data_IF_091801797453
#
_entry.id   IF_091801797453
#
_cell.length_a   1.000
_cell.length_b   1.000
_cell.length_c   1.000
_cell.angle_alpha   90.00
_cell.angle_beta   90.00
_cell.angle_gamma   90.00
#
_symmetry.space_group_name_H-M   'P 1'
#
loop_
_entity.id
_entity.type
_entity.pdbx_description
1 polymer ?
#
# COMPACT_ATOMS: atom_id res chain seq x y z
N UNK A 1 13.65 9.92 -51.01
CA UNK A 1 12.24 9.13 -51.79
C UNK A 1 11.98 8.88 -50.58
N UNK A 2 10.61 8.96 -50.62
CA UNK A 2 9.73 9.19 -49.24
C UNK A 2 9.75 7.90 -47.74
N UNK A 3 9.69 8.80 -46.98
CA UNK A 3 9.03 7.35 -45.58
C UNK A 3 8.04 7.92 -45.01
N UNK A 4 7.48 9.39 -45.45
CA UNK A 4 6.65 10.03 -44.48
C UNK A 4 4.84 9.56 -44.93
N UNK A 5 5.03 9.89 -46.71
CA UNK A 5 3.46 9.01 -47.23
C UNK A 5 2.39 7.57 -46.68
N UNK A 6 3.64 6.71 -45.98
CA UNK A 6 3.08 5.47 -45.79
C UNK A 6 2.26 5.46 -44.45
N UNK A 7 3.14 6.28 -43.78
CA UNK A 7 2.83 6.17 -42.46
C UNK A 7 1.26 6.90 -42.31
N UNK A 8 1.20 8.14 -43.14
CA UNK A 8 -0.05 8.79 -43.05
C UNK A 8 -1.11 8.17 -43.60
N UNK A 9 -0.80 7.35 -44.57
CA UNK A 9 -2.16 6.51 -45.39
C UNK A 9 -2.31 5.27 -44.52
N UNK A 10 -1.25 4.63 -43.58
CA UNK A 10 -1.44 3.53 -42.51
C UNK A 10 -2.68 4.14 -41.52
N UNK A 11 -2.14 5.12 -41.31
CA UNK A 11 -3.28 5.69 -40.23
C UNK A 11 -4.54 6.18 -40.73
N UNK A 12 -4.81 6.76 -41.64
CA UNK A 12 -5.67 6.75 -42.48
C UNK A 12 -6.74 5.48 -42.26
N UNK A 13 -6.04 4.47 -42.99
CA UNK A 13 -6.93 3.39 -43.36
C UNK A 13 -7.32 2.57 -42.06
N UNK A 14 -6.22 2.73 -40.59
CA UNK A 14 -6.84 2.04 -39.39
C UNK A 14 -8.29 2.90 -39.22
N UNK A 15 -8.56 4.16 -39.30
CA UNK A 15 -9.43 4.72 -38.99
C UNK A 15 -10.50 4.38 -39.40
N UNK A 16 -10.75 3.98 -40.68
CA UNK A 16 -11.61 3.97 -41.92
C UNK A 16 -12.36 1.93 -41.12
N UNK A 17 -10.81 1.59 -40.72
CA UNK A 17 -11.75 -0.01 -40.45
C UNK A 17 -12.23 -0.23 -39.30
N UNK A 18 -11.54 0.64 -37.63
CA UNK A 18 -12.35 1.07 -36.53
C UNK A 18 -13.76 0.87 -36.75
N UNK A 19 -14.08 2.25 -38.06
CA UNK A 19 -15.63 2.68 -38.11
C UNK A 19 -16.25 1.22 -38.65
N UNK A 20 -15.31 0.28 -39.51
CA UNK A 20 -16.23 -0.52 -39.92
C UNK A 20 -16.53 -1.86 -38.80
N UNK A 21 -15.46 -1.99 -38.06
CA UNK A 21 -15.48 -2.84 -37.06
C UNK A 21 -16.85 -2.49 -35.51
N UNK A 22 -16.84 -0.67 -35.69
CA UNK A 22 -18.20 -0.61 -34.93
C UNK A 22 -19.25 -0.92 -35.41
N UNK A 23 -19.25 -0.73 -36.52
CA UNK A 23 -20.87 -1.00 -37.41
C UNK A 23 -21.24 -2.44 -37.47
N UNK A 24 -20.52 -3.44 -37.47
CA UNK A 24 -20.56 -4.61 -36.87
C UNK A 24 -20.91 -5.60 -35.91
N UNK A 25 -20.33 -4.43 -34.78
CA UNK A 25 -20.22 -4.80 -33.27
C UNK A 25 -22.03 -4.03 -32.83
N UNK A 26 -22.16 -2.64 -33.50
CA UNK A 26 -23.49 -2.16 -33.18
C UNK A 26 -24.93 -2.60 -33.64
N UNK A 27 -24.52 -3.81 -34.69
CA UNK A 27 -25.96 -4.11 -35.14
C UNK A 27 -26.45 -5.29 -34.34
N UNK A 28 -27.26 -5.44 -33.43
CA UNK A 28 -27.80 -6.13 -32.17
C UNK A 28 -28.46 -5.36 -31.79
N UNK A 29 -30.18 -5.41 -32.31
CA UNK A 29 -31.07 -5.17 -31.33
C UNK A 29 -31.56 -3.06 -31.30
N UNK A 30 -32.63 -3.09 -31.70
CA UNK A 30 -33.64 -1.50 -31.91
C UNK A 30 -34.51 -1.20 -30.59
N UNK A 31 -34.87 -0.17 -30.80
CA UNK A 31 -35.51 0.61 -29.78
C UNK A 31 -35.14 1.20 -28.54
N UNK A 32 -36.12 2.27 -27.61
CA UNK A 32 -37.07 3.10 -27.91
C UNK A 32 -36.74 4.26 -27.18
N UNK A 33 -37.34 5.44 -27.25
CA UNK A 33 -37.59 6.65 -26.75
C UNK A 33 -37.79 7.38 -25.02
N UNK A 34 -37.02 8.50 -24.87
CA UNK A 34 -37.72 9.04 -24.02
C UNK A 34 -38.72 8.93 -23.11
N UNK A 35 -38.59 9.50 -21.60
CA UNK A 35 -39.30 10.03 -21.26
C UNK A 35 -39.18 10.77 -20.06
N UNK A 36 -39.73 12.14 -19.97
CA UNK A 36 -39.06 13.27 -19.08
C UNK A 36 -40.01 13.44 -17.67
N UNK A 37 -39.47 13.26 -16.74
CA UNK A 37 -40.37 13.65 -15.90
C UNK A 37 -39.94 14.54 -14.74
N UNK A 38 -39.82 15.57 -14.22
CA UNK A 38 -39.73 16.20 -13.46
C UNK A 38 -39.57 15.47 -11.82
N UNK A 39 -37.80 15.57 -11.18
CA UNK A 39 -37.98 15.21 -9.55
C UNK A 39 -37.90 16.69 -8.81
N UNK A 40 -37.92 17.25 -8.09
CA UNK A 40 -38.11 18.17 -7.67
C UNK A 40 -36.32 18.12 -6.65
N UNK A 41 -35.46 18.66 -6.72
CA UNK A 41 -34.38 18.37 -5.81
C UNK A 41 -34.44 19.04 -4.74
N UNK A 42 -34.72 18.09 -3.40
CA UNK A 42 -34.71 18.47 -2.05
C UNK A 42 -33.03 18.35 -1.73
N UNK A 43 -32.39 19.81 -1.96
CA UNK A 43 -31.25 20.14 -1.35
C UNK A 43 -31.35 19.66 0.07
N UNK A 44 -31.41 18.17 0.52
CA UNK A 44 -30.52 18.30 2.09
C UNK A 44 -29.30 18.92 2.12
N UNK A 45 -29.02 20.10 2.69
CA UNK A 45 -28.04 20.46 3.11
C UNK A 45 -27.18 19.74 3.81
N UNK A 46 -26.87 18.72 3.63
CA UNK A 46 -25.72 18.17 4.21
C UNK A 46 -24.65 19.11 3.69
N UNK A 47 -24.48 19.46 5.32
CA UNK A 47 -23.10 20.49 4.99
C UNK A 47 -22.04 19.41 5.05
N UNK A 48 -21.35 19.34 3.69
CA UNK A 48 -20.33 18.84 3.54
C UNK A 48 -18.87 19.41 4.11
N UNK A 49 -19.13 19.38 5.32
CA UNK A 49 -17.36 19.97 5.80
C UNK A 49 -16.20 19.11 4.77
N UNK A 50 -16.38 19.51 3.70
CA UNK A 50 -14.78 19.45 3.12
C UNK A 50 -14.18 20.45 3.40
N UNK A 51 -13.47 20.76 4.62
CA UNK A 51 -12.82 22.44 4.52
C UNK A 51 -11.76 22.03 2.81
N UNK A 52 -11.30 23.75 3.12
CA UNK A 52 -10.50 24.03 1.91
C UNK A 52 -8.93 23.29 1.73
N UNK A 53 -8.25 23.24 0.91
CA UNK A 53 -7.32 22.76 -0.14
C UNK A 53 -6.37 23.43 0.14
N UNK A 54 -5.15 23.46 0.68
CA UNK A 54 -4.51 24.43 0.68
C UNK A 54 -2.97 23.80 0.06
N UNK A 55 -2.37 24.32 -1.12
CA UNK A 55 -1.43 23.59 -1.77
C UNK A 55 -0.14 23.98 -1.17
N UNK A 56 1.02 23.43 -0.80
CA UNK A 56 2.65 23.61 -0.95
C UNK A 56 3.39 22.95 -1.60
N UNK A 57 4.19 23.92 -2.16
CA UNK A 57 5.14 23.46 -3.43
C UNK A 57 4.41 23.87 -4.81
N UNK A 58 4.72 23.02 -5.76
CA UNK A 58 3.85 23.09 -7.13
C UNK A 58 4.28 24.33 -8.08
N UNK A 59 3.61 24.34 -9.19
CA UNK A 59 3.91 25.61 -9.76
C UNK A 59 2.55 26.25 -9.70
N UNK A 60 1.42 26.29 -8.96
CA UNK A 60 0.10 27.04 -8.66
C UNK A 60 0.50 28.30 -8.20
N UNK A 61 -0.61 29.31 -8.79
CA UNK A 61 -0.68 30.18 -8.31
C UNK A 61 -1.21 30.86 -6.93
N UNK A 62 -0.75 31.42 -5.72
CA UNK A 62 -0.68 31.51 -4.45
C UNK A 62 -1.08 29.86 -3.88
N UNK A 63 0.24 29.28 -3.97
CA UNK A 63 0.68 28.02 -3.45
C UNK A 63 1.32 28.45 -2.27
N UNK A 64 1.90 27.77 -1.14
CA UNK A 64 2.73 28.16 0.05
C UNK A 64 3.90 27.58 -0.54
N UNK A 65 5.15 28.44 0.17
CA UNK A 65 6.12 27.85 -0.17
C UNK A 65 6.90 26.89 1.08
N UNK A 66 5.81 26.88 2.38
CA UNK A 66 6.28 26.48 3.47
C UNK A 66 5.08 25.79 4.29
N UNK A 67 5.53 24.48 4.36
CA UNK A 67 4.48 23.39 5.36
C UNK A 67 3.87 24.40 6.58
N UNK A 68 4.49 25.12 7.02
CA UNK A 68 4.18 25.53 7.98
C UNK A 68 3.27 27.16 8.00
N UNK A 69 3.63 27.93 6.96
CA UNK A 69 2.87 29.19 6.66
C UNK A 69 1.59 28.56 5.74
N UNK A 70 0.97 26.97 5.09
CA UNK A 70 -0.39 26.68 5.03
C UNK A 70 -0.92 26.48 6.29
N UNK A 71 -0.20 25.78 7.01
CA UNK A 71 -0.79 25.12 8.54
C UNK A 71 -1.20 26.71 9.15
N UNK A 72 -0.66 27.49 9.04
CA UNK A 72 -0.59 29.23 9.92
C UNK A 72 -2.12 29.54 9.58
N UNK A 73 -2.19 29.48 8.02
CA UNK A 73 -4.13 30.02 7.59
C UNK A 73 -4.68 28.93 7.77
N UNK A 74 -4.64 27.83 7.93
CA UNK A 74 -5.74 26.90 7.65
C UNK A 74 -6.85 27.13 8.34
N UNK A 75 -7.81 26.19 8.43
CA UNK A 75 -9.04 26.30 9.69
C UNK A 75 -8.98 24.83 9.65
N UNK A 76 -9.62 24.51 11.08
CA UNK A 76 -9.73 23.21 11.45
C UNK A 76 -10.98 22.48 10.34
N UNK A 77 -10.71 21.56 9.44
CA UNK A 77 -11.58 20.67 8.10
C UNK A 77 -10.51 20.81 7.30
N UNK A 78 -9.53 21.84 7.51
CA UNK A 78 -8.59 21.91 5.84
C UNK A 78 -7.74 20.69 5.73
N UNK A 79 -7.52 20.48 4.08
CA UNK A 79 -6.47 19.78 3.81
C UNK A 79 -5.53 20.58 3.19
N UNK A 80 -4.12 20.21 4.00
CA UNK A 80 -2.72 20.37 3.38
C UNK A 80 -2.09 20.08 2.51
N UNK A 81 -2.06 20.09 1.15
CA UNK A 81 -1.51 19.30 0.04
C UNK A 81 0.15 19.53 -0.26
N UNK A 82 0.88 18.50 -0.08
CA UNK A 82 2.44 19.19 0.07
C UNK A 82 2.90 18.15 -1.18
N UNK A 83 3.17 18.97 -2.30
CA UNK A 83 4.25 18.54 -3.60
C UNK A 83 5.48 17.98 -3.10
N UNK A 84 5.63 17.20 -4.15
CA UNK A 84 7.25 16.22 -4.05
C UNK A 84 8.09 17.43 -4.93
N UNK A 85 7.65 18.65 -5.71
CA UNK A 85 8.25 18.90 -6.47
C UNK A 85 9.72 19.93 -5.89
N UNK A 86 9.20 20.41 -4.66
CA UNK A 86 10.08 21.53 -3.65
C UNK A 86 10.66 20.40 -2.62
N UNK A 87 10.80 18.88 -2.99
CA UNK A 87 11.27 18.64 -1.80
C UNK A 87 12.74 18.70 -1.74
N UNK A 88 13.65 18.60 -0.46
CA UNK A 88 12.77 18.32 0.84
C UNK A 88 12.88 19.11 1.65
N UNK A 89 11.60 19.58 2.02
CA UNK A 89 11.42 20.40 3.12
C UNK A 89 11.49 20.47 4.32
N UNK A 90 12.56 21.32 4.59
CA UNK A 90 13.65 21.59 5.92
C UNK A 90 12.89 22.37 6.54
N UNK A 91 11.88 22.12 7.58
CA UNK A 91 11.24 22.77 8.17
C UNK A 91 10.77 21.86 9.85
N UNK A 92 10.63 22.92 10.63
CA UNK A 92 9.91 22.33 11.86
C UNK A 92 8.49 23.08 11.70
N UNK A 93 7.46 21.54 11.96
CA UNK A 93 6.01 21.85 11.38
C UNK A 93 5.46 21.44 13.15
N UNK A 94 4.42 22.15 12.92
CA UNK A 94 3.70 22.28 14.44
C UNK A 94 2.43 22.38 13.91
N UNK A 95 1.40 21.24 14.24
CA UNK A 95 -0.09 21.49 14.04
C UNK A 95 -0.73 21.46 15.44
N UNK A 96 -1.02 22.96 14.73
CA UNK A 96 -2.41 22.97 16.02
C UNK A 96 -3.76 23.13 15.66
N UNK A 97 -4.00 22.48 14.31
CA UNK A 97 -5.32 22.61 14.05
C UNK A 97 -5.83 21.10 13.50
N UNK A 98 -6.83 20.75 13.91
CA UNK A 98 -7.69 19.64 13.35
C UNK A 98 -7.70 19.10 11.76
N UNK A 99 -6.36 19.53 11.12
CA UNK A 99 -6.39 19.23 9.70
C UNK A 99 -5.77 17.99 8.86
N UNK A 100 -6.15 17.43 7.70
CA UNK A 100 -5.17 16.85 6.75
C UNK A 100 -4.18 17.33 6.31
N UNK A 101 -3.44 16.48 7.19
CA UNK A 101 -1.27 17.02 6.34
C UNK A 101 -1.09 15.76 5.31
N UNK A 102 -0.96 15.94 4.02
CA UNK A 102 -1.25 15.10 3.12
C UNK A 102 0.18 15.34 1.54
N UNK A 103 1.21 14.58 2.13
CA UNK A 103 2.18 14.36 1.27
C UNK A 103 1.67 13.72 -0.39
N UNK A 104 2.16 14.57 -1.41
CA UNK A 104 1.62 13.68 -2.69
C UNK A 104 2.47 12.12 -3.05
N UNK A 105 3.58 11.83 -2.62
CA UNK A 105 4.14 10.34 -2.83
C UNK A 105 4.99 10.15 -1.81
N UNK A 106 4.63 9.46 -0.77
CA UNK A 106 5.68 9.26 0.39
C UNK A 106 7.30 9.14 0.26
N UNK A 107 7.60 8.35 -1.03
CA UNK A 107 9.12 8.02 -1.64
C UNK A 107 9.40 9.11 -1.91
N UNK A 108 8.90 10.49 -2.40
CA UNK A 108 9.43 11.75 -2.70
C UNK A 108 8.94 12.96 -2.09
N UNK A 109 7.85 12.89 -1.40
CA UNK A 109 8.09 13.83 -0.51
C UNK A 109 8.43 13.64 1.01
N UNK A 110 9.74 14.26 0.88
CA UNK A 110 10.20 14.45 1.94
C UNK A 110 10.49 15.69 3.14
N UNK A 111 10.10 15.20 4.12
CA UNK A 111 10.02 16.76 5.40
C UNK A 111 11.68 16.16 6.27
N UNK A 112 12.49 16.74 6.36
CA UNK A 112 13.35 16.55 7.38
C UNK A 112 14.24 18.31 8.33
N UNK A 113 14.55 17.85 9.37
CA UNK A 113 15.47 18.57 10.27
C UNK A 113 16.49 18.47 10.65
N UNK A 114 17.87 18.77 10.83
CA UNK A 114 19.43 17.87 11.51
C UNK A 114 18.94 18.29 13.13
N UNK A 115 18.77 17.30 13.86
CA UNK A 115 18.63 17.25 15.46
C UNK A 115 17.82 18.01 16.33
N UNK A 116 16.96 18.23 15.19
CA UNK A 116 15.31 18.58 16.32
C UNK A 116 14.35 18.28 16.06
N UNK A 117 13.10 18.37 16.25
CA UNK A 117 11.95 17.87 16.27
C UNK A 117 11.34 18.48 15.03
N UNK A 118 10.90 16.98 14.61
CA UNK A 118 10.13 17.75 12.91
C UNK A 118 8.84 18.10 12.49
N UNK A 119 7.74 16.99 13.12
CA UNK A 119 6.15 17.29 13.35
C UNK A 119 5.95 17.19 14.88
N UNK A 120 5.59 17.98 15.25
CA UNK A 120 4.58 18.50 16.63
C UNK A 120 3.28 18.52 16.16
N UNK A 121 2.62 16.93 16.55
CA UNK A 121 1.03 17.69 16.37
C UNK A 121 0.52 17.72 17.76
N UNK A 122 -0.34 18.72 18.21
CA UNK A 122 -0.52 19.31 19.26
C UNK A 122 -2.01 19.16 19.29
N UNK A 123 -2.63 18.81 18.20
CA UNK A 123 -4.42 19.46 17.69
C UNK A 123 -4.81 17.68 17.63
N UNK A 124 -6.11 17.59 17.81
CA UNK A 124 -6.82 16.17 17.78
C UNK A 124 -7.27 16.22 16.71
N UNK A 125 -7.85 14.96 16.03
CA UNK A 125 -8.67 14.57 14.78
C UNK A 125 -7.67 14.93 13.55
N UNK A 126 -6.19 14.93 13.50
CA UNK A 126 -5.50 15.08 12.63
C UNK A 126 -5.26 14.03 11.69
N UNK A 127 -4.79 13.82 10.42
CA UNK A 127 -4.65 12.89 9.70
C UNK A 127 -3.31 13.31 9.04
N UNK A 128 -2.15 12.43 9.12
CA UNK A 128 -0.73 12.73 8.65
C UNK A 128 -0.33 11.61 7.81
N UNK A 129 -0.52 11.82 6.38
CA UNK A 129 -0.08 10.47 5.39
C UNK A 129 0.90 11.36 4.16
N UNK A 130 1.74 10.22 3.64
CA UNK A 130 2.36 10.68 2.31
C UNK A 130 3.63 11.04 2.38
N UNK A 131 4.30 11.62 3.67
CA UNK A 131 5.87 11.66 3.52
C UNK A 131 7.00 11.00 3.99
N UNK A 132 7.94 11.19 3.56
CA UNK A 132 9.54 10.58 4.34
C UNK A 132 9.86 11.97 5.43
N UNK A 133 10.10 11.22 6.59
CA UNK A 133 9.98 12.22 7.50
C UNK A 133 11.30 11.19 8.34
N UNK A 134 12.71 12.41 8.42
CA UNK A 134 14.11 12.02 8.34
C UNK A 134 14.80 12.79 9.16
N UNK A 135 15.88 12.42 9.63
CA UNK A 135 17.18 13.39 9.84
C UNK A 135 17.30 14.29 11.48
N UNK A 136 15.46 13.86 11.92
CA UNK A 136 15.47 14.65 12.97
C UNK A 136 15.35 13.84 14.49
N UNK A 137 15.28 14.22 15.48
CA UNK A 137 15.61 14.28 17.08
C UNK A 137 14.43 12.23 16.83
N UNK A 138 13.11 13.66 17.26
CA UNK A 138 11.94 12.79 17.37
C UNK A 138 11.08 13.20 15.93
N UNK A 139 10.99 12.39 14.91
CA UNK A 139 10.28 12.31 13.57
C UNK A 139 9.00 13.10 14.21
N UNK A 140 7.80 12.25 14.23
CA UNK A 140 6.57 12.88 14.59
C UNK A 140 6.08 12.51 16.02
N UNK A 141 5.81 13.91 16.89
CA UNK A 141 5.44 14.00 18.18
C UNK A 141 3.83 14.28 18.53
N UNK A 142 3.35 12.93 18.95
CA UNK A 142 1.76 13.58 19.38
C UNK A 142 1.61 13.68 20.85
N UNK A 143 1.39 15.12 20.93
CA UNK A 143 1.22 15.80 22.33
C UNK A 143 0.29 15.61 22.71
N UNK A 144 -0.49 15.09 23.39
CA UNK A 144 -1.94 15.46 24.22
C UNK A 144 -2.74 15.42 23.04
N UNK A 145 -2.69 14.73 22.33
CA UNK A 145 -3.11 14.86 20.92
C UNK A 145 -4.32 13.44 20.49
N UNK A 146 -5.59 13.26 20.23
CA UNK A 146 -6.17 12.03 20.60
C UNK A 146 -7.43 12.27 18.95
N UNK A 147 -7.76 11.34 18.56
CA UNK A 147 -9.03 10.87 17.31
C UNK A 147 -7.61 10.79 16.13
N UNK A 148 -6.36 11.10 15.94
CA UNK A 148 -5.55 10.82 14.62
C UNK A 148 -4.46 10.15 14.59
N UNK A 149 -5.25 9.85 13.08
CA UNK A 149 -4.54 9.28 12.03
C UNK A 149 -3.42 9.04 11.52
N UNK A 150 -2.02 8.64 11.91
CA UNK A 150 -0.37 8.88 11.58
C UNK A 150 -0.50 7.33 10.23
N UNK A 151 -0.49 7.72 9.06
CA UNK A 151 -0.65 6.34 8.08
C UNK A 151 0.58 6.54 7.09
N UNK A 152 1.18 5.71 5.80
CA UNK A 152 1.17 5.14 4.56
C UNK A 152 2.82 6.38 4.73
N UNK A 153 3.21 6.40 6.02
CA UNK A 153 4.03 7.31 5.82
C UNK A 153 5.77 6.31 5.90
N UNK A 154 6.72 7.34 5.50
CA UNK A 154 8.32 6.58 5.94
C UNK A 154 8.91 7.29 6.85
N UNK A 155 9.19 6.95 8.20
CA UNK A 155 9.91 7.42 8.97
C UNK A 155 11.12 6.91 9.08
N UNK A 156 12.44 7.56 8.98
CA UNK A 156 13.59 7.03 8.82
C UNK A 156 14.75 7.44 9.43
N UNK A 157 15.80 7.04 9.61
CA UNK A 157 16.96 7.88 10.45
C UNK A 157 16.99 8.62 11.34
N UNK A 158 15.74 8.78 11.80
CA UNK A 158 15.93 9.84 13.57
C UNK A 158 16.29 9.37 14.29
N UNK A 159 17.59 10.21 15.25
CA UNK A 159 18.15 10.65 16.20
C UNK A 159 17.86 10.06 17.20
N UNK A 160 16.24 9.73 17.76
CA UNK A 160 15.84 9.04 18.65
C UNK A 160 14.30 8.48 18.00
N UNK A 161 13.23 8.64 18.48
CA UNK A 161 12.16 8.33 18.17
C UNK A 161 11.65 8.35 16.70
N UNK A 162 11.45 7.59 16.40
CA UNK A 162 10.26 7.75 14.95
C UNK A 162 8.84 8.23 15.25
N UNK A 163 8.17 7.35 15.96
CA UNK A 163 6.85 8.21 16.65
C UNK A 163 6.60 8.00 18.24
N UNK A 164 6.62 8.89 18.68
CA UNK A 164 6.70 9.09 20.13
C UNK A 164 4.83 9.95 20.25
N UNK A 165 4.51 8.73 20.91
CA UNK A 165 2.83 9.40 21.24
C UNK A 165 3.26 9.65 23.28
N UNK A 166 2.81 11.12 23.53
CA UNK A 166 2.90 11.77 24.81
C UNK A 166 0.90 11.71 25.34
N UNK A 167 0.90 11.26 26.21
CA UNK A 167 -0.24 11.50 26.76
C UNK A 167 -1.62 11.43 25.71
N UNK A 168 -1.56 10.47 24.66
CA UNK A 168 -2.65 10.47 23.61
C UNK A 168 -3.31 9.20 23.24
N UNK A 169 -4.19 9.53 22.90
CA UNK A 169 -5.61 8.04 22.95
C UNK A 169 -6.31 7.95 21.98
N UNK A 170 -7.10 7.08 22.17
CA UNK A 170 -7.77 6.34 20.33
C UNK A 170 -6.88 7.19 19.14
N UNK A 171 -5.54 7.14 18.65
CA UNK A 171 -5.21 7.28 17.63
C UNK A 171 -4.90 5.90 17.03
N UNK A 172 -4.60 6.34 15.95
CA UNK A 172 -4.67 4.97 14.83
C UNK A 172 -3.15 5.29 14.11
N UNK A 173 -2.07 4.56 14.03
CA UNK A 173 -1.07 4.59 13.68
C UNK A 173 -0.55 3.21 12.36
N UNK A 174 -0.99 3.39 11.11
CA UNK A 174 -1.25 2.33 10.26
C UNK A 174 -0.45 2.56 9.31
N UNK A 175 0.36 1.56 8.82
CA UNK A 175 0.62 1.24 7.35
C UNK A 175 1.65 1.95 6.73
N UNK A 176 2.38 2.40 8.41
CA UNK A 176 4.13 3.12 8.27
C UNK A 176 4.64 2.03 7.98
N UNK A 177 6.25 2.64 7.37
CA UNK A 177 7.40 1.69 7.56
C UNK A 177 8.09 2.41 8.39
N UNK A 178 8.37 2.06 9.41
CA UNK A 178 9.53 2.83 10.95
C UNK A 178 10.59 1.67 11.06
N UNK A 179 11.83 3.16 10.83
CA UNK A 179 13.08 1.62 10.23
C UNK A 179 13.96 3.22 10.90
N UNK A 180 15.35 2.72 11.27
CA UNK A 180 16.47 3.15 11.41
C UNK A 180 16.81 4.26 12.19
N UNK A 181 15.69 3.97 13.47
CA UNK A 181 15.68 5.11 14.33
C UNK A 181 16.07 4.36 15.79
N UNK A 182 16.26 5.13 17.14
CA UNK A 182 16.30 4.97 17.66
C UNK A 182 15.53 3.82 18.57
N UNK A 183 14.45 4.19 18.53
CA UNK A 183 13.37 3.83 19.03
C UNK A 183 12.12 3.83 17.97
N UNK A 184 11.44 2.96 17.68
CA UNK A 184 10.40 2.45 16.53
C UNK A 184 9.07 3.83 16.82
N UNK A 185 8.22 3.25 17.80
CA UNK A 185 7.19 3.75 18.35
C UNK A 185 7.15 3.56 19.58
N UNK A 186 6.96 4.83 20.38
CA UNK A 186 6.89 5.01 21.94
C UNK A 186 5.86 5.45 22.35
N UNK A 187 5.29 4.79 23.38
CA UNK A 187 3.65 5.49 24.37
C UNK A 187 4.58 5.62 25.20
N UNK A 188 4.25 7.09 25.87
CA UNK A 188 4.66 7.85 26.97
C UNK A 188 3.49 8.49 27.53
N UNK A 189 4.03 8.01 29.09
CA UNK A 189 2.94 9.49 30.06
C UNK A 189 4.09 10.35 30.41
N UNK A 190 4.38 11.43 30.43
CA UNK A 190 4.52 12.29 31.16
C UNK A 190 3.48 13.11 32.26
N UNK A 191 3.99 13.17 33.59
CA UNK A 191 3.36 13.44 35.06
C UNK A 191 2.89 14.75 34.50
N UNK A 192 2.73 15.41 33.59
CA UNK A 192 2.13 16.86 33.64
C UNK A 192 0.94 16.99 32.90
N UNK A 193 0.54 15.64 32.00
CA UNK A 193 -0.21 15.69 31.09
C UNK A 193 -1.26 14.69 31.30
N UNK A 194 -2.45 15.16 30.22
CA UNK A 194 -3.83 14.45 30.85
C UNK A 194 -3.78 12.62 31.49
N UNK A 195 -2.91 11.89 31.43
CA UNK A 195 -2.85 10.67 31.45
C UNK A 195 -2.01 10.08 30.56
N UNK A 196 -1.79 8.70 30.61
CA UNK A 196 -1.11 7.63 30.24
C UNK A 196 -2.30 7.04 28.43
N UNK A 197 -1.75 7.31 28.11
CA UNK A 197 -2.07 6.81 26.33
C UNK A 197 -2.91 5.24 26.71
N UNK A 198 -4.32 5.74 25.88
CA UNK A 198 -5.10 4.07 25.88
C UNK A 198 -5.63 4.22 24.45
N UNK A 199 -6.42 3.20 24.57
CA UNK A 199 -6.85 2.78 23.40
C UNK A 199 -6.48 3.26 21.74
N UNK A 200 -5.55 2.83 21.70
CA UNK A 200 -4.65 3.13 20.59
C UNK A 200 -4.42 2.17 19.97
N UNK A 201 -4.99 2.19 18.60
CA UNK A 201 -4.15 1.26 17.20
C UNK A 201 -3.13 1.06 16.49
N UNK A 202 -2.34 0.49 16.76
CA UNK A 202 -0.88 0.53 15.95
C UNK A 202 -0.82 -0.83 15.32
N UNK A 203 -1.24 -0.91 13.76
CA UNK A 203 -1.67 -2.06 12.85
C UNK A 203 -0.56 -1.79 11.71
N UNK A 204 -0.51 -2.53 11.14
CA UNK A 204 0.20 -3.05 9.82
C UNK A 204 1.02 -2.38 9.57
N UNK A 205 1.99 -1.77 10.50
CA UNK A 205 3.38 -1.08 10.31
C UNK A 205 4.65 -2.25 10.25
N UNK A 206 5.44 -1.41 9.32
CA UNK A 206 6.72 -2.27 9.52
C UNK A 206 7.70 -1.45 9.85
N UNK A 207 8.12 -1.99 11.11
CA UNK A 207 8.95 -1.65 11.80
C UNK A 207 10.36 -2.47 12.08
N UNK A 208 11.46 -1.88 11.80
CA UNK A 208 12.72 -2.60 11.25
C UNK A 208 13.70 -1.65 11.54
N UNK A 209 14.80 -2.75 11.72
CA UNK A 209 16.42 -1.68 11.99
C UNK A 209 16.54 -0.86 13.10
N UNK A 210 15.32 -0.92 14.18
CA UNK A 210 15.87 0.02 14.65
C UNK A 210 16.69 -0.12 16.31
N UNK A 211 17.95 1.01 16.67
CA UNK A 211 18.94 0.26 17.41
C UNK A 211 18.60 0.07 19.09
N UNK A 212 17.58 0.64 19.49
CA UNK A 212 17.18 -0.17 20.39
C UNK A 212 15.65 -1.08 20.20
N UNK A 213 14.72 -0.52 20.63
CA UNK A 213 12.81 -1.38 20.34
C UNK A 213 12.42 -0.73 19.44
N UNK A 214 11.57 -1.91 18.42
CA UNK A 214 10.57 -1.44 17.41
C UNK A 214 9.46 -0.70 18.37
N UNK A 215 9.18 -1.31 18.90
CA UNK A 215 7.36 -0.35 19.94
C UNK A 215 8.40 -0.69 21.71
N UNK A 216 8.24 0.65 22.29
CA UNK A 216 7.76 0.43 23.78
C UNK A 216 6.74 1.18 24.44
N UNK A 217 6.45 0.56 25.36
CA UNK A 217 5.52 1.22 26.87
C UNK A 217 5.74 1.17 27.99
N UNK A 218 6.06 2.11 28.75
CA UNK A 218 5.96 2.33 30.16
C UNK A 218 5.40 3.05 30.56
N UNK A 219 4.76 3.21 32.33
CA UNK A 219 3.85 3.93 32.88
C UNK A 219 2.43 3.82 32.51
N UNK A 220 1.55 2.76 33.15
CA UNK A 220 0.49 2.90 32.87
C UNK A 220 -0.42 2.93 31.51
N UNK A 221 0.12 2.47 30.56
CA UNK A 221 -0.67 2.39 29.12
C UNK A 221 -1.68 1.22 29.40
N UNK A 222 -2.75 1.22 28.75
CA UNK A 222 -3.75 0.53 28.57
C UNK A 222 -4.93 0.15 27.63
N UNK A 223 -5.32 -1.20 27.17
CA UNK A 223 -6.30 -0.83 25.72
C UNK A 223 -5.56 -0.67 25.14
N UNK A 224 -4.43 -0.70 24.99
CA UNK A 224 -3.69 -0.51 23.48
C UNK A 224 -3.96 -1.56 22.70
N UNK A 225 -4.03 -1.84 21.10
CA UNK A 225 -4.40 -2.55 20.04
C UNK A 225 -2.99 -2.62 19.31
N UNK A 226 -2.13 -3.89 19.17
CA UNK A 226 -1.14 -3.89 18.46
C UNK A 226 -1.31 -5.41 17.60
N UNK A 227 -1.60 -4.97 16.50
CA UNK A 227 -2.00 -6.51 15.30
C UNK A 227 -1.22 -5.90 13.92
N UNK A 228 -1.24 -7.04 13.07
CA UNK A 228 -0.56 -7.09 12.07
C UNK A 228 0.51 -6.19 11.58
N UNK A 229 1.09 -6.32 12.94
CA UNK A 229 2.80 -4.95 12.83
C UNK A 229 3.74 -6.00 12.31
N UNK A 230 4.76 -6.13 11.37
CA UNK A 230 6.18 -6.48 11.36
C UNK A 230 7.53 -5.67 12.13
N UNK A 231 7.61 -6.27 13.07
CA UNK A 231 9.08 -6.05 13.87
C UNK A 231 9.93 -7.16 13.75
N UNK A 232 11.12 -6.38 12.90
CA UNK A 232 11.88 -7.36 12.10
C UNK A 232 13.56 -6.44 12.50
N UNK A 233 14.63 -7.51 12.63
CA UNK A 233 15.56 -6.72 12.96
C UNK A 233 16.23 -5.99 14.28
N UNK A 234 15.38 -5.68 15.11
CA UNK A 234 15.37 -4.31 16.16
C UNK A 234 16.51 -5.08 17.06
N UNK A 235 17.10 -4.33 17.24
CA UNK A 235 18.65 -4.75 17.85
C UNK A 235 18.39 -4.96 19.16
N UNK A 236 17.50 -4.30 20.20
CA UNK A 236 17.49 -4.63 21.42
C UNK A 236 16.38 -5.76 21.77
N UNK A 237 14.83 -5.10 21.67
CA UNK A 237 13.78 -5.85 21.46
C UNK A 237 12.73 -5.10 20.57
N UNK A 238 11.90 -6.45 19.74
CA UNK A 238 10.93 -6.18 18.86
C UNK A 238 9.69 -5.18 19.86
N UNK A 239 9.30 -5.66 20.68
CA UNK A 239 8.45 -5.28 21.73
C UNK A 239 9.20 -5.38 23.12
N UNK A 240 8.81 -4.00 23.81
CA UNK A 240 9.40 -4.46 25.39
C UNK A 240 7.94 -3.45 25.93
N UNK A 241 7.15 -4.26 27.07
CA UNK A 241 6.51 -3.76 27.86
C UNK A 241 6.86 -3.31 29.44
N UNK A 242 7.02 -2.85 29.92
CA UNK A 242 7.14 -2.52 30.78
C UNK A 242 6.43 -1.28 32.54
N UNK A 243 6.30 -1.45 33.35
CA UNK A 243 6.08 -0.19 34.47
C UNK A 243 4.43 -0.04 34.33
N UNK A 244 3.77 -0.90 34.67
CA UNK A 244 2.37 -1.20 35.02
C UNK A 244 1.11 -0.73 33.58
N UNK A 245 2.09 -1.15 32.45
CA UNK A 245 1.34 -1.27 31.62
C UNK A 245 0.40 -2.94 31.40
N UNK A 246 -0.91 -2.50 31.24
CA UNK A 246 -1.62 -3.68 31.47
C UNK A 246 -2.68 -4.16 30.47
N UNK A 247 -3.42 -4.71 30.28
CA UNK A 247 -4.44 -5.17 29.30
C UNK A 247 -4.39 -4.15 27.94
N UNK A 248 -3.19 -4.34 27.33
CA UNK A 248 -3.13 -4.22 25.69
C UNK A 248 -3.27 -5.66 24.72
N UNK A 249 -3.89 -5.49 23.96
CA UNK A 249 -4.27 -6.78 23.46
C UNK A 249 -2.78 -6.81 22.37
N UNK A 250 -1.96 -7.88 21.88
CA UNK A 250 -0.94 -8.19 21.05
C UNK A 250 -0.99 -9.66 20.42
N UNK A 251 -1.73 -9.38 18.91
CA UNK A 251 -1.65 -10.56 18.30
C UNK A 251 -1.30 -10.59 16.70
N UNK A 252 -1.21 -11.60 16.19
CA UNK A 252 -1.24 -11.27 14.55
C UNK A 252 -0.32 -10.59 14.28
N UNK A 253 1.13 -10.37 15.08
CA UNK A 253 2.28 -9.54 14.63
C UNK A 253 3.37 -10.88 13.86
N UNK A 254 4.29 -10.06 13.47
CA UNK A 254 5.15 -10.52 12.90
C UNK A 254 6.49 -10.18 13.40
N UNK A 255 7.46 -11.21 14.38
CA UNK A 255 8.41 -11.13 15.30
C UNK A 255 9.70 -11.72 14.27
N UNK A 256 10.37 -10.88 13.75
CA UNK A 256 11.41 -11.42 12.50
C UNK A 256 12.66 -11.39 12.66
N UNK A 257 13.71 -12.09 13.67
CA UNK A 257 15.07 -11.85 13.53
C UNK A 257 15.32 -10.49 14.67
N UNK A 258 14.51 -9.89 15.83
CA UNK A 258 15.11 -9.12 16.80
C UNK A 258 16.18 -10.16 17.79
N UNK A 259 16.66 -8.83 18.43
CA UNK A 259 17.85 -9.47 19.28
C UNK A 259 16.82 -10.07 20.35
N UNK A 260 15.64 -9.76 20.58
CA UNK A 260 15.01 -10.28 21.38
C UNK A 260 13.39 -9.86 20.88
N UNK A 261 12.61 -10.81 20.84
CA UNK A 261 11.24 -10.54 20.10
C UNK A 261 10.56 -9.95 20.85
N UNK A 262 10.34 -9.95 22.16
CA UNK A 262 9.00 -9.28 22.97
C UNK A 262 9.77 -9.52 24.52
N UNK A 263 10.03 -8.74 25.23
CA UNK A 263 9.50 -8.82 26.91
C UNK A 263 8.04 -8.06 27.58
N UNK A 264 7.83 -8.82 28.59
CA UNK A 264 6.35 -8.42 29.23
C UNK A 264 6.33 -8.95 30.55
N UNK A 265 6.65 -7.78 31.40
CA UNK A 265 6.53 -7.85 32.75
C UNK A 265 4.97 -7.58 33.28
N UNK A 266 3.74 -7.12 32.98
CA UNK A 266 2.64 -6.97 33.14
C UNK A 266 1.53 -7.67 32.62
N UNK A 267 0.66 -7.80 32.87
CA UNK A 267 -0.76 -8.47 32.65
C UNK A 267 -1.22 -7.89 31.08
N UNK A 268 -1.07 -8.39 30.06
CA UNK A 268 -1.39 -8.14 28.29
C UNK A 268 -1.50 -10.04 27.56
N UNK A 269 -2.46 -9.18 26.86
CA UNK A 269 -2.61 -10.90 26.20
C UNK A 269 -2.06 -10.67 24.52
N UNK A 270 -1.26 -11.94 24.73
CA UNK A 270 -0.42 -11.91 23.41
C UNK A 270 -1.14 -13.17 22.38
N UNK A 271 -2.48 -13.09 22.20
CA UNK A 271 -2.87 -13.86 20.90
C UNK A 271 -4.65 -13.78 21.30
N UNK A 272 -5.07 -14.04 19.83
CA UNK A 272 -6.82 -13.58 19.63
C UNK A 272 -7.41 -14.69 19.71
N UNK A 273 -6.76 -16.38 20.66
CA UNK A 273 -7.89 -17.06 20.94
C UNK A 273 -7.84 -18.21 20.00
N UNK A 274 -8.14 -19.35 20.04
CA UNK A 274 -8.07 -20.51 18.95
C UNK A 274 -9.68 -20.32 18.17
N UNK A 275 -9.97 -20.57 16.64
CA UNK A 275 -9.03 -20.55 16.00
C UNK A 275 -8.41 -19.43 15.46
N UNK A 276 -8.37 -17.94 15.88
CA UNK A 276 -7.94 -17.22 15.36
C UNK A 276 -6.60 -16.91 15.51
N UNK A 277 -5.74 -18.05 16.42
CA UNK A 277 -4.16 -17.52 16.83
C UNK A 277 -4.07 -16.50 16.99
N UNK A 278 -2.26 -16.45 17.33
CA UNK A 278 -1.18 -15.44 18.26
C UNK A 278 -0.83 -14.63 17.24
N UNK A 279 0.31 -14.63 17.30
CA UNK A 279 1.40 -14.26 16.30
C UNK A 279 2.08 -14.93 16.02
N UNK A 280 3.07 -14.47 14.86
CA UNK A 280 4.15 -14.81 14.56
C UNK A 280 5.78 -14.79 14.80
N UNK A 281 6.22 -15.76 14.94
CA UNK A 281 7.76 -15.78 16.26
C UNK A 281 8.93 -16.46 15.15
N UNK A 282 9.70 -15.79 14.74
CA UNK A 282 11.00 -16.40 13.90
C UNK A 282 11.46 -17.37 14.39
N UNK A 283 11.75 -17.40 15.61
CA UNK A 283 12.76 -18.65 16.95
C UNK A 283 11.72 -19.17 17.40
N UNK A 284 10.09 -19.28 16.84
CA UNK A 284 9.36 -20.58 17.16
C UNK A 284 9.51 -21.83 16.70
N UNK A 285 9.85 -22.86 17.03
CA UNK A 285 10.59 -24.00 16.80
C UNK A 285 9.13 -24.93 17.52
N UNK A 286 7.85 -25.17 17.70
CA UNK A 286 7.36 -25.93 18.41
C UNK A 286 6.52 -27.09 17.43
N UNK A 287 5.87 -27.53 17.58
CA UNK A 287 4.76 -28.44 16.37
C UNK A 287 3.60 -28.01 15.90
N UNK A 288 3.04 -28.30 15.43
CA UNK A 288 1.88 -28.21 14.71
C UNK A 288 1.14 -29.80 13.82
N UNK A 289 0.66 -30.44 15.13
CA UNK A 289 0.62 -32.13 14.80
C UNK A 289 -1.06 -32.10 13.91
N UNK A 290 -2.01 -31.26 14.35
CA UNK A 290 -2.86 -31.16 13.48
C UNK A 290 -2.55 -30.47 12.28
N UNK A 291 -2.22 -29.80 11.99
CA UNK A 291 -1.45 -29.35 10.64
C UNK A 291 -2.77 -27.97 10.32
N UNK A 292 -2.98 -27.47 11.42
CA UNK A 292 -3.84 -26.12 11.29
C UNK A 292 -3.50 -24.67 11.20
N UNK A 293 -1.99 -24.51 10.97
CA UNK A 293 -1.02 -23.31 10.60
C UNK A 293 -0.93 -23.00 12.21
N UNK A 294 -1.25 -23.53 13.37
CA UNK A 294 -1.02 -23.19 14.86
C UNK A 294 -0.20 -24.12 15.84
N UNK A 295 0.89 -23.15 16.32
CA UNK A 295 1.76 -23.94 17.08
C UNK A 295 1.17 -24.53 18.20
N UNK A 296 0.90 -26.22 18.74
CA UNK A 296 0.48 -26.80 19.50
C UNK A 296 1.35 -26.09 21.17
N UNK A 297 2.49 -25.82 20.83
CA UNK A 297 3.31 -25.29 21.97
C UNK A 297 3.14 -23.87 22.52
N UNK A 298 2.51 -23.29 23.67
CA UNK A 298 2.82 -22.14 23.97
C UNK A 298 3.98 -21.40 23.66
N UNK A 299 4.01 -19.99 23.01
CA UNK A 299 5.26 -19.42 23.03
C UNK A 299 5.33 -18.63 24.15
N UNK A 300 6.88 -18.43 25.04
CA UNK A 300 6.83 -17.66 26.36
C UNK A 300 6.97 -17.00 25.89
N UNK A 301 6.52 -15.60 26.72
CA UNK A 301 7.34 -14.05 26.68
C UNK A 301 7.70 -14.02 27.82
N UNK A 302 8.70 -13.51 27.79
CA UNK A 302 10.14 -12.97 28.69
C UNK A 302 9.62 -11.97 29.56
N UNK A 303 10.00 -11.95 30.89
CA UNK A 303 9.48 -11.02 31.96
C UNK A 303 8.81 -10.74 32.61
N UNK A 304 7.56 -12.05 32.44
CA UNK A 304 6.58 -12.34 32.87
C UNK A 304 5.57 -13.61 33.35
N UNK A 305 4.70 -13.60 32.97
CA UNK A 305 3.64 -15.32 32.97
C UNK A 305 3.10 -15.11 31.38
N UNK A 306 3.19 -13.95 31.04
CA UNK A 306 2.89 -13.85 29.63
C UNK A 306 3.10 -14.92 28.60
N UNK A 307 2.22 -15.41 27.97
CA UNK A 307 2.37 -16.45 26.87
C UNK A 307 1.07 -16.02 26.05
N UNK A 308 1.89 -15.96 24.63
CA UNK A 308 1.05 -16.38 23.11
C UNK A 308 0.80 -18.11 23.02
N UNK A 309 -0.84 -18.48 23.60
CA UNK A 309 -1.01 -19.59 23.65
C UNK A 309 -1.29 -20.22 22.08
N UNK A 310 -1.06 -19.30 20.94
CA UNK A 310 -1.59 -20.03 19.87
C UNK A 310 -0.64 -19.46 18.75
N UNK A 311 1.08 -19.96 18.84
CA UNK A 311 1.94 -19.20 17.95
C UNK A 311 1.35 -19.59 16.05
N UNK A 312 1.51 -18.37 15.82
CA UNK A 312 1.33 -19.07 13.78
C UNK A 312 2.58 -20.04 13.84
N UNK A 313 2.41 -20.32 12.73
CA UNK A 313 3.42 -21.47 12.27
C UNK A 313 3.97 -20.51 10.77
N UNK A 314 3.33 -19.46 10.28
CA UNK A 314 3.50 -19.07 9.27
C UNK A 314 3.64 -17.44 9.53
N UNK A 315 4.11 -16.27 8.47
CA UNK A 315 3.76 -15.09 9.50
C UNK A 315 2.46 -14.77 9.10
N UNK A 316 2.17 -14.15 9.73
CA UNK A 316 0.37 -13.29 9.83
C UNK A 316 0.76 -12.21 8.22
N UNK A 317 -0.55 -12.34 7.53
CA UNK A 317 -0.99 -11.72 6.80
C UNK A 317 -0.31 -12.29 5.38
N UNK A 318 0.58 -13.17 5.42
CA UNK A 318 1.21 -13.93 4.44
C UNK A 318 -0.21 -15.27 3.66
N UNK A 319 -1.20 -14.32 3.29
CA UNK A 319 -2.69 -15.23 3.04
C UNK A 319 -3.45 -14.64 1.76
N UNK A 320 -2.65 -13.94 1.23
CA UNK A 320 -3.32 -13.27 -0.48
C UNK A 320 -3.05 -14.56 -1.57
N UNK A 321 -3.79 -14.71 -2.10
CA UNK A 321 -3.39 -15.10 -3.43
C UNK A 321 -2.21 -13.90 -4.59
N UNK A 322 -1.64 -14.50 -5.04
CA UNK A 322 -0.48 -13.46 -5.92
C UNK A 322 -1.55 -12.34 -6.83
N UNK A 323 -1.11 -11.46 -6.74
CA UNK A 323 -1.71 -10.05 -7.83
C UNK A 323 -0.89 -10.12 -9.04
N UNK A 324 -2.02 -9.98 -10.36
CA UNK A 324 -1.27 -10.07 -11.42
C UNK A 324 -1.45 -8.52 -12.61
N UNK A 325 -1.00 -8.24 -12.38
CA UNK A 325 -0.80 -7.01 -13.79
C UNK A 325 -0.35 -7.18 -15.01
N UNK A 326 -1.04 -7.01 -16.02
CA UNK A 326 -0.84 -6.41 -17.75
C UNK A 326 0.05 -5.12 -17.90
N UNK A 327 1.40 -5.39 -18.63
CA UNK A 327 2.23 -4.08 -18.32
C UNK A 327 1.75 -3.82 -19.65
N UNK A 328 2.66 -4.62 -20.46
CA UNK A 328 1.84 -4.57 -22.30
C UNK A 328 1.14 -5.92 -22.89
N UNK A 329 0.05 -5.63 -23.62
CA UNK A 329 -0.36 -4.50 -23.87
C UNK A 329 -1.27 -3.55 -22.77
N UNK A 330 -1.08 -2.08 -22.70
CA UNK A 330 -2.24 -1.62 -21.99
C UNK A 330 -3.32 -1.66 -22.34
N UNK A 331 -4.38 -1.80 -21.42
CA UNK A 331 -5.86 -1.99 -21.47
C UNK A 331 -6.51 -0.96 -21.39
N UNK A 332 -7.89 -0.70 -22.92
CA UNK A 332 -8.41 -0.14 -23.46
C UNK A 332 -7.66 0.34 -24.12
N UNK A 333 -6.48 -0.08 -25.22
CA UNK A 333 -5.81 1.06 -25.92
C UNK A 333 -5.57 0.29 -26.96
N UNK A 334 -5.37 0.92 -28.60
CA UNK A 334 -5.37 0.34 -29.88
C UNK A 334 -3.54 0.75 -30.35
N UNK A 335 -2.65 -0.75 -29.52
CA UNK A 335 -1.46 -0.52 -30.22
C UNK A 335 -1.12 -0.94 -31.27
N UNK A 336 0.27 -0.47 -32.00
CA UNK A 336 1.15 -1.00 -33.12
C UNK A 336 2.36 -1.12 -32.59
N UNK A 337 2.91 -2.04 -33.08
CA UNK A 337 4.59 -3.00 -32.21
C UNK A 337 4.87 -2.78 -30.81
N UNK A 338 3.54 -3.04 -29.93
CA UNK A 338 3.80 -2.22 -28.71
C UNK A 338 3.36 -1.19 -28.35
N UNK A 339 3.68 0.08 -28.97
CA UNK A 339 3.56 1.22 -28.54
C UNK A 339 1.65 1.96 -28.41
N UNK A 340 1.16 2.26 -27.37
CA UNK A 340 0.03 2.08 -27.28
C UNK A 340 -0.53 4.04 -28.13
N UNK A 341 -0.98 3.76 -29.03
CA UNK A 341 -1.90 4.85 -29.91
C UNK A 341 -2.60 5.99 -29.63
N UNK A 342 -3.95 5.03 -29.38
CA UNK A 342 -5.40 5.79 -29.29
C UNK A 342 -5.71 4.94 -27.81
N UNK A 343 -6.40 5.43 -27.47
CA UNK A 343 -7.38 5.12 -26.03
C UNK A 343 -9.06 5.07 -26.64
N UNK A 344 -9.49 3.49 -26.76
CA UNK A 344 -10.51 2.79 -26.91
C UNK A 344 -11.69 3.32 -25.62
N UNK A 345 -13.03 3.51 -26.35
CA UNK A 345 -13.83 3.98 -25.69
C UNK A 345 -14.53 2.26 -24.61
N UNK A 346 -13.90 1.73 -24.67
CA UNK A 346 -14.19 -0.06 -24.34
C UNK A 346 -12.92 -0.17 -23.72
N UNK A 347 -13.42 -1.42 -22.46
CA UNK A 347 -12.23 -2.09 -22.46
C UNK A 347 -11.61 -3.31 -23.64
N UNK A 348 -11.35 -3.15 -24.17
CA UNK A 348 -10.86 -3.97 -24.93
C UNK A 348 -9.26 -3.42 -25.66
N UNK A 349 -8.54 -4.36 -26.21
CA UNK A 349 -7.15 -4.35 -26.70
C UNK A 349 -7.06 -5.00 -28.20
N UNK A 350 -6.73 -3.93 -28.72
CA UNK A 350 -6.21 -3.87 -30.31
C UNK A 350 -5.07 -4.22 -30.50
N UNK A 351 -4.13 -4.82 -30.77
CA UNK A 351 -2.84 -5.72 -30.72
C UNK A 351 -2.13 -5.02 -31.80
N UNK A 352 -2.41 -5.35 -33.33
CA UNK A 352 -1.86 -4.89 -34.11
C UNK A 352 -2.32 -5.09 -35.50
N UNK A 353 -2.18 -4.72 -36.64
CA UNK A 353 -2.04 -4.15 -37.84
C UNK A 353 -1.01 -5.04 -38.38
N UNK A 354 -1.18 -6.16 -39.04
CA UNK A 354 0.12 -6.68 -39.50
C UNK A 354 0.10 -6.90 -41.32
N UNK A 355 1.35 -6.51 -41.79
CA UNK A 355 1.34 -6.53 -43.63
C UNK A 355 2.54 -7.60 -43.73
N UNK A 356 2.02 -8.68 -44.20
CA UNK A 356 3.12 -9.70 -44.56
C UNK A 356 3.76 -10.43 -43.21
N UNK A 357 3.55 -12.02 -42.92
CA UNK A 357 4.39 -12.38 -42.33
C UNK A 357 4.61 -12.72 -40.68
N UNK A 358 3.83 -13.44 -39.94
CA UNK A 358 4.00 -13.74 -38.24
C UNK A 358 5.19 -12.18 -37.70
N UNK A 359 4.32 -11.83 -37.15
CA UNK A 359 5.15 -10.70 -35.90
C UNK A 359 4.75 -11.50 -34.62
N UNK A 360 5.99 -12.25 -34.02
CA UNK A 360 6.08 -12.28 -31.96
C UNK A 360 5.84 -11.27 -31.91
N UNK A 361 4.95 -11.35 -31.03
CA UNK A 361 4.73 -10.16 -29.73
C UNK A 361 4.72 -10.50 -28.24
N UNK A 362 5.60 -10.07 -27.75
CA UNK A 362 5.61 -10.51 -25.72
C UNK A 362 4.30 -9.72 -25.37
N UNK A 363 3.30 -10.39 -24.87
CA UNK A 363 3.03 -10.16 -23.86
C UNK A 363 3.43 -9.90 -22.24
N UNK A 364 3.44 -8.55 -21.62
CA UNK A 364 4.19 -8.10 -20.51
C UNK A 364 3.47 -8.06 -19.40
N UNK A 365 3.69 -8.65 -18.71
CA UNK A 365 2.94 -8.78 -17.17
C UNK A 365 4.02 -8.99 -16.11
N UNK A 366 3.77 -8.11 -15.18
CA UNK A 366 4.29 -8.32 -13.47
C UNK A 366 2.84 -9.67 -12.71
N UNK A 367 3.96 -10.22 -11.92
CA UNK A 367 3.00 -11.45 -11.12
C UNK A 367 3.90 -11.07 -9.36
N UNK A 368 3.30 -10.52 -8.99
CA UNK A 368 3.88 -10.38 -7.18
C UNK A 368 3.02 -11.10 -6.08
N UNK A 369 3.53 -11.83 -5.71
CA UNK A 369 3.02 -12.38 -4.12
C UNK A 369 3.67 -11.48 -3.11
N UNK A 370 2.52 -11.38 -2.13
CA UNK A 370 3.60 -11.10 -0.68
C UNK A 370 4.33 -11.79 -0.22
N UNK A 371 4.96 -13.40 -0.50
CA UNK A 371 5.85 -13.94 0.50
C UNK A 371 6.45 -14.60 -0.27
N UNK A 372 5.94 -14.97 -1.85
CA UNK A 372 7.10 -15.19 -2.67
C UNK A 372 7.67 -14.53 -3.91
N UNK A 373 8.89 -14.23 -3.74
CA UNK A 373 9.65 -13.67 -5.03
C UNK A 373 8.47 -14.06 -6.67
N UNK A 374 8.50 -12.82 -7.09
CA UNK A 374 8.01 -12.95 -8.31
C UNK A 374 8.79 -14.48 -9.08
N UNK A 375 10.26 -14.68 -9.01
CA UNK A 375 10.43 -15.94 -9.77
C UNK A 375 10.50 -17.39 -9.23
N UNK A 376 9.70 -17.31 -8.09
CA UNK A 376 9.18 -18.45 -7.65
C UNK A 376 7.54 -18.81 -7.82
N UNK A 377 6.91 -18.46 -8.40
CA UNK A 377 5.30 -18.12 -8.67
C UNK A 377 5.52 -18.99 -9.84
N UNK A 378 4.22 -19.77 -10.06
CA UNK A 378 4.07 -21.18 -10.45
C UNK A 378 3.29 -20.09 -11.70
N UNK A 379 3.33 -19.27 -12.75
CA UNK A 379 2.84 -18.95 -14.09
C UNK A 379 2.23 -19.62 -14.89
N UNK A 380 1.35 -19.88 -15.47
CA UNK A 380 0.97 -20.21 -17.00
C UNK A 380 -0.47 -19.37 -17.36
N UNK A 381 -0.29 -19.36 -18.94
CA UNK A 381 -0.97 -18.34 -19.75
C UNK A 381 -1.89 -19.70 -20.47
N UNK A 382 -3.02 -19.13 -20.44
CA UNK A 382 -3.83 -19.87 -21.43
C UNK A 382 -4.57 -19.01 -22.32
N UNK A 383 -4.70 -19.61 -23.69
CA UNK A 383 -5.26 -18.71 -25.31
C UNK A 383 -6.64 -19.50 -25.17
N UNK A 384 -7.76 -18.55 -25.94
CA UNK A 384 -9.12 -19.24 -25.26
C UNK A 384 -8.76 -20.86 -24.45
N UNK A 385 -8.81 -20.47 -23.52
CA UNK A 385 -9.09 -21.97 -22.58
C UNK A 385 -7.87 -22.74 -22.94
N UNK A 386 -6.26 -23.00 -23.49
CA UNK A 386 -5.97 -23.87 -23.93
C UNK A 386 -4.41 -23.21 -23.18
N UNK A 387 -4.19 -23.84 -22.34
CA UNK A 387 -2.18 -24.14 -22.13
C UNK A 387 -1.68 -23.55 -22.52
N UNK A 388 -0.44 -22.86 -22.23
CA UNK A 388 0.37 -22.09 -23.40
C UNK A 388 1.82 -22.44 -22.44
N UNK A 389 2.37 -23.12 -22.44
CA UNK A 389 3.76 -23.35 -21.91
C UNK A 389 4.89 -22.92 -21.98
N UNK A 390 4.92 -21.35 -22.71
CA UNK A 390 6.41 -20.86 -23.69
C UNK A 390 6.14 -19.53 -22.45
N UNK A 391 6.29 -19.57 -21.24
CA UNK A 391 6.51 -18.25 -20.26
C UNK A 391 8.34 -17.57 -20.47
N UNK A 392 8.68 -16.92 -20.76
CA UNK A 392 9.96 -16.03 -19.86
C UNK A 392 10.02 -15.34 -18.57
N UNK A 393 10.52 -15.47 -17.64
CA UNK A 393 10.81 -14.64 -16.48
C UNK A 393 11.93 -13.78 -16.88
N UNK A 394 12.16 -12.81 -16.72
CA UNK A 394 12.97 -11.70 -17.11
C UNK A 394 13.67 -10.92 -15.39
N UNK A 395 14.98 -11.55 -15.19
CA UNK A 395 14.96 -10.72 -13.79
C UNK A 395 15.72 -9.55 -13.71
N UNK A 396 15.59 -8.97 -14.48
CA UNK A 396 16.14 -7.34 -15.16
C UNK A 396 15.13 -6.95 -14.57
N UNK A 397 13.77 -6.64 -15.39
CA UNK A 397 12.77 -6.39 -15.31
C UNK A 397 11.69 -6.75 -14.18
N UNK A 398 11.93 -7.71 -13.41
CA UNK A 398 11.05 -8.47 -12.68
C UNK A 398 9.82 -8.56 -13.79
N UNK A 399 9.76 -9.10 -14.85
CA UNK A 399 8.63 -9.28 -15.33
C UNK A 399 8.23 -10.85 -15.96
N UNK A 400 7.31 -11.20 -16.50
CA UNK A 400 7.15 -12.09 -17.51
C UNK A 400 7.18 -11.56 -18.61
N UNK A 401 6.88 -12.70 -20.01
CA UNK A 401 7.14 -12.46 -21.33
C UNK A 401 6.73 -13.83 -21.74
N UNK A 402 5.42 -13.21 -22.44
CA UNK A 402 4.79 -14.49 -23.20
C UNK A 402 4.64 -14.46 -25.06
N UNK A 403 5.37 -15.03 -25.66
CA UNK A 403 5.04 -14.77 -26.89
C UNK A 403 4.32 -15.52 -27.87
N UNK A 404 3.26 -15.04 -28.61
CA UNK A 404 2.24 -15.35 -28.92
C UNK A 404 2.06 -15.29 -30.53
N UNK A 405 1.87 -16.12 -31.41
CA UNK A 405 1.55 -16.18 -32.91
C UNK A 405 -0.24 -15.68 -33.41
N UNK A 406 -0.98 -15.13 -33.56
CA UNK A 406 -2.02 -14.64 -34.48
C UNK A 406 -1.89 -15.08 -35.63
N UNK A 407 -2.58 -16.28 -35.70
CA UNK A 407 -2.84 -16.60 -36.88
C UNK A 407 -4.07 -16.55 -38.07
N UNK A 408 -5.01 -15.82 -37.28
CA UNK A 408 -6.19 -15.59 -37.68
C UNK A 408 -6.89 -14.21 -37.52
N UNK A 409 -7.67 -13.33 -37.77
CA UNK A 409 -8.51 -12.27 -37.42
C UNK A 409 -9.87 -12.53 -36.58
N UNK A 410 -9.67 -11.78 -35.07
CA UNK A 410 -10.68 -12.45 -34.54
C UNK A 410 -10.57 -12.04 -33.24
N UNK A 411 -11.47 -12.32 -32.28
CA UNK A 411 -10.69 -12.08 -30.66
C UNK A 411 -10.60 -12.96 -29.87
N UNK A 412 -9.68 -12.47 -28.88
CA UNK A 412 -8.76 -13.91 -28.70
C UNK A 412 -8.87 -13.46 -26.63
N UNK A 413 -9.19 -14.65 -26.18
CA UNK A 413 -9.40 -14.67 -24.50
C UNK A 413 -8.14 -14.56 -23.74
N UNK A 414 -6.81 -14.03 -23.72
CA UNK A 414 -5.88 -14.46 -22.77
C UNK A 414 -5.80 -14.86 -21.01
N UNK A 415 -5.99 -16.05 -20.92
CA UNK A 415 -6.16 -15.84 -19.15
C UNK A 415 -4.73 -16.40 -18.34
N UNK A 416 -4.07 -15.46 -17.63
CA UNK A 416 -2.78 -15.54 -16.78
C UNK A 416 -3.19 -16.10 -15.78
N UNK A 417 -2.83 -16.91 -14.76
CA UNK A 417 -2.56 -17.10 -13.36
C UNK A 417 -1.16 -17.29 -13.17
N UNK A 418 -0.85 -17.46 -11.84
CA UNK A 418 -0.33 -16.95 -10.81
C UNK A 418 -0.54 -17.86 -9.61
N UNK A 419 -0.21 -18.95 -9.42
CA UNK A 419 -0.21 -19.88 -8.13
C UNK A 419 1.84 -19.63 -7.23
N UNK A 420 1.15 -19.19 -5.79
CA UNK A 420 1.99 -19.59 -4.60
C UNK A 420 2.57 -20.94 -3.97
N UNK A 421 3.32 -21.11 -3.69
CA UNK A 421 3.79 -21.79 -3.00
C UNK A 421 2.72 -22.49 -2.02
N UNK A 422 1.51 -22.18 -1.30
CA UNK A 422 0.60 -22.48 -0.77
C UNK A 422 -0.75 -22.91 -1.79
N UNK A 423 -0.36 -22.96 -2.74
CA UNK A 423 -1.30 -23.44 -4.18
C UNK A 423 -2.03 -22.45 -3.77
N UNK A 424 -2.54 -20.85 -3.71
CA UNK A 424 -3.62 -20.05 -3.93
C UNK A 424 -3.52 -18.83 -5.29
N UNK A 425 -4.22 -19.19 -5.68
CA UNK A 425 -4.46 -18.85 -7.11
C UNK A 425 -4.99 -17.26 -7.20
N UNK A 426 -4.32 -16.35 -7.90
CA UNK A 426 -4.06 -15.20 -8.38
C UNK A 426 -4.39 -15.73 -10.39
N UNK A 427 -5.27 -13.97 -10.62
CA UNK A 427 -6.05 -14.11 -12.20
C UNK A 427 -5.84 -12.85 -12.98
N UNK A 428 -5.36 -12.71 -13.99
CA UNK A 428 -6.31 -11.74 -14.59
C UNK A 428 -6.48 -12.34 -16.08
N UNK A 429 -7.76 -11.65 -16.80
CA UNK A 429 -8.10 -12.13 -18.06
C UNK A 429 -8.01 -10.42 -19.32
N UNK A 430 -7.27 -11.03 -20.21
CA UNK A 430 -8.16 -9.88 -21.06
C UNK A 430 -8.01 -10.41 -22.57
N UNK A 431 -9.46 -9.54 -23.50
CA UNK A 431 -9.63 -10.06 -24.48
C UNK A 431 -8.51 -8.84 -25.91
N UNK A 432 -8.19 -9.57 -26.81
CA UNK A 432 -7.20 -8.91 -27.59
C UNK A 432 -8.17 -9.48 -29.14
N UNK A 433 -8.64 -8.16 -29.89
CA UNK A 433 -8.92 -8.24 -30.76
C UNK A 433 -7.41 -8.21 -31.94
N UNK A 434 -7.38 -9.33 -32.69
CA UNK A 434 -5.92 -9.37 -33.65
C UNK A 434 -6.52 -9.32 -35.47
N UNK A 435 -6.01 -7.93 -35.97
CA UNK A 435 -6.58 -8.02 -37.42
C UNK A 435 -4.99 -8.37 -38.21
N UNK A 436 -5.13 -9.40 -39.16
CA UNK A 436 -4.37 -10.06 -39.73
C UNK A 436 -4.34 -9.57 -41.21
N UNK A 437 -3.98 -8.89 -41.81
CA UNK A 437 -4.29 -8.96 -43.53
C UNK A 437 -3.33 -9.44 -44.21
N UNK A 438 -3.59 -10.72 -44.54
CA UNK A 438 -2.76 -11.88 -45.85
C UNK A 438 -2.96 -10.89 -47.29
N UNK A 439 -1.69 -10.24 -47.32
CA UNK A 439 -1.76 -9.61 -49.13
C UNK A 439 -0.85 -10.47 -49.62
#
# INVERSE_FOLDING_TARGET
MKPKTILTKVITLSILILIVCIDIVSSTDNSLVLNHKQTQLIIIDAKITSGNTLYVGGTGVNNYTTIQSAINDASDGDIIFVYDDSSPYIENIIVNKSIDLKGEDKNSTVIKKENEDIIEIYASNVRLSGFTVKNGRYAIRLISSNDTTIFNNIITDNSLEGIYLANSSYNVISSNIVQNNIYGIGLHWTLSGPGPCKYNKIINNIILNNTQRGLHMSLYHEYNNITGNTFAYNQNFGIKICCYCYNNIIYHNNFINNTKNAEDQFSNKWHNGYPSGGNYWSDYNGTDEDSDGIGDIPYLIPGGDNIDKYPLMKPYGENKPPIIDITNPKIGYLHYSGIPLILLPFNLIADSISLGGFRLRPIIFSAVDDIDKSEDLIVKVYLNGKEQVNISYCSEWKLYEWYWTGRAFGIYTILITAEDSFSRLGSIEIKILNFCFIG
#
